data_IF_453370345201
#
_entry.id   IF_453370345201
#
_cell.length_a   1.000
_cell.length_b   1.000
_cell.length_c   1.000
_cell.angle_alpha   90.00
_cell.angle_beta   90.00
_cell.angle_gamma   90.00
#
_symmetry.space_group_name_H-M   'P 1'
#
loop_
_entity.id
_entity.type
_entity.pdbx_description
1 polymer ?
#
# COMPACT_ATOMS: atom_id res chain seq x y z
N UNK A 1 -38.85 33.87 -18.69
CA UNK A 1 -37.79 33.04 -18.68
C UNK A 1 -36.79 33.02 -18.87
N UNK A 2 -35.66 32.18 -18.18
CA UNK A 2 -34.44 32.44 -18.32
C UNK A 2 -33.72 31.42 -17.55
N UNK A 3 -33.69 30.39 -18.30
CA UNK A 3 -33.17 28.60 -17.65
C UNK A 3 -31.85 29.19 -17.61
N UNK A 4 -31.31 29.48 -16.49
CA UNK A 4 -29.56 29.29 -16.10
C UNK A 4 -29.51 27.77 -15.86
N UNK A 5 -28.19 27.34 -16.32
CA UNK A 5 -28.01 25.47 -16.51
C UNK A 5 -27.55 25.67 -14.88
N UNK A 6 -27.60 24.32 -14.63
CA UNK A 6 -26.86 24.08 -13.07
C UNK A 6 -25.04 24.31 -13.50
N UNK A 7 -24.77 24.37 -12.66
CA UNK A 7 -23.09 25.03 -12.82
C UNK A 7 -22.46 23.38 -11.55
N UNK A 8 -22.47 22.27 -12.02
CA UNK A 8 -22.20 21.56 -11.22
C UNK A 8 -22.14 20.03 -11.74
N UNK A 9 -21.27 20.04 -12.97
CA UNK A 9 -20.30 18.81 -13.40
C UNK A 9 -18.97 19.28 -13.73
N UNK A 10 -17.98 18.52 -13.03
CA UNK A 10 -16.44 18.54 -12.87
C UNK A 10 -16.25 17.91 -14.01
N UNK A 11 -15.69 18.95 -14.96
CA UNK A 11 -15.58 17.99 -16.85
C UNK A 11 -14.91 16.68 -16.60
N UNK A 12 -14.93 15.80 -17.43
CA UNK A 12 -14.18 14.41 -17.77
C UNK A 12 -13.23 14.86 -18.55
N UNK A 13 -11.94 15.69 -17.39
CA UNK A 13 -10.62 15.51 -18.59
C UNK A 13 -10.52 14.53 -19.39
N UNK A 14 -10.42 14.23 -20.85
CA UNK A 14 -9.71 13.17 -21.73
C UNK A 14 -8.02 13.55 -21.68
N UNK A 15 -7.45 13.20 -21.22
CA UNK A 15 -5.78 12.62 -20.92
C UNK A 15 -5.68 12.55 -21.83
N UNK A 16 -4.57 13.32 -22.55
CA UNK A 16 -3.51 12.99 -23.54
C UNK A 16 -1.93 12.62 -23.05
N UNK A 17 -1.44 12.28 -23.99
CA UNK A 17 -0.72 11.02 -23.87
C UNK A 17 0.39 10.67 -22.94
N UNK A 18 0.98 11.70 -22.29
CA UNK A 18 2.33 11.64 -21.50
C UNK A 18 2.74 12.33 -19.92
N UNK A 19 1.88 12.63 -19.48
CA UNK A 19 1.83 13.66 -18.17
C UNK A 19 1.26 13.06 -17.52
N UNK A 20 0.02 11.54 -17.31
CA UNK A 20 -0.92 11.38 -16.47
C UNK A 20 -1.52 10.52 -15.64
N UNK A 21 -0.26 9.69 -15.40
CA UNK A 21 -0.51 9.00 -14.20
C UNK A 21 -0.19 9.23 -12.98
N UNK A 22 0.66 10.23 -12.35
CA UNK A 22 0.51 10.00 -10.35
C UNK A 22 -0.94 11.14 -10.42
N UNK A 23 -0.94 11.95 -10.84
CA UNK A 23 -2.48 13.44 -11.13
C UNK A 23 -3.44 12.93 -11.02
N UNK A 24 -3.77 12.10 -11.87
CA UNK A 24 -4.77 11.17 -12.01
C UNK A 24 -5.20 9.77 -10.99
N UNK A 25 -3.86 9.35 -10.26
CA UNK A 25 -3.95 8.49 -9.15
C UNK A 25 -4.88 9.73 -8.30
N UNK A 26 -3.72 10.50 -7.73
CA UNK A 26 -4.22 11.23 -6.36
C UNK A 26 -6.03 11.78 -6.86
N UNK A 27 -5.92 12.15 -8.37
CA UNK A 27 -7.57 12.60 -7.88
C UNK A 27 -8.44 11.31 -8.00
N UNK A 28 -8.28 10.66 -8.67
CA UNK A 28 -9.02 9.02 -8.43
C UNK A 28 -9.01 8.59 -7.10
N UNK A 29 -8.03 8.77 -6.45
CA UNK A 29 -7.95 8.21 -4.94
C UNK A 29 -8.92 9.49 -4.40
N UNK A 30 -9.08 10.92 -4.33
CA UNK A 30 -9.53 11.40 -3.92
C UNK A 30 -11.27 11.70 -4.05
N UNK A 31 -11.45 10.97 -5.37
CA UNK A 31 -12.75 10.49 -5.61
C UNK A 31 -13.35 9.31 -5.33
N UNK A 32 -12.66 8.50 -5.11
CA UNK A 32 -13.14 7.01 -3.91
C UNK A 32 -13.30 7.44 -2.69
N UNK A 33 -11.94 8.06 -1.94
CA UNK A 33 -12.59 8.96 -0.75
C UNK A 33 -13.73 10.10 -0.54
N UNK A 34 -14.39 10.76 -1.43
CA UNK A 34 -15.06 12.15 -1.67
C UNK A 34 -16.28 11.63 -2.38
N UNK A 35 -16.72 10.62 -2.71
CA UNK A 35 -17.76 10.04 -3.58
C UNK A 35 -18.89 10.25 -2.60
N UNK A 36 -19.55 11.96 -2.76
CA UNK A 36 -20.86 11.44 -2.12
C UNK A 36 -21.87 10.69 -3.09
N UNK A 37 -21.85 9.32 -2.88
CA UNK A 37 -22.88 8.53 -2.98
C UNK A 37 -23.93 8.55 -1.95
N UNK A 38 -25.29 8.11 -2.31
CA UNK A 38 -26.63 7.98 -1.52
C UNK A 38 -26.42 7.10 -0.37
N UNK A 39 -26.57 6.64 1.09
CA UNK A 39 -26.62 5.89 2.25
C UNK A 39 -26.58 4.57 1.32
N UNK A 40 -27.72 3.79 0.47
CA UNK A 40 -27.71 2.96 0.12
C UNK A 40 -26.85 2.59 -0.89
N UNK A 41 -26.44 3.17 -1.80
CA UNK A 41 -25.61 2.92 -2.72
C UNK A 41 -23.97 3.09 -2.53
N UNK A 42 -23.84 3.72 -1.27
CA UNK A 42 -22.51 3.58 -0.50
C UNK A 42 -22.70 2.17 0.54
N UNK A 43 -23.58 1.58 0.98
CA UNK A 43 -23.86 0.87 1.71
C UNK A 43 -23.48 -1.22 0.47
N UNK A 44 -23.58 -0.83 -0.26
CA UNK A 44 -24.14 -1.62 -1.24
C UNK A 44 -22.27 -1.72 -1.91
N UNK A 45 -21.61 -0.68 -2.04
CA UNK A 45 -20.52 -0.97 -2.34
C UNK A 45 -19.18 -0.87 -1.19
N UNK A 46 -19.52 -0.59 -0.15
CA UNK A 46 -18.93 -0.81 1.12
C UNK A 46 -19.23 -2.59 1.66
N UNK A 47 -20.24 -2.78 1.32
CA UNK A 47 -20.72 -4.49 1.71
C UNK A 47 -19.95 -5.56 0.65
N UNK A 48 -19.64 -5.25 -0.55
CA UNK A 48 -19.12 -5.96 -1.65
C UNK A 48 -17.63 -5.71 -1.47
N UNK A 49 -16.81 -4.41 -1.46
CA UNK A 49 -15.42 -4.03 -0.43
C UNK A 49 -15.48 -5.62 0.94
N UNK A 50 -15.86 -5.24 1.57
CA UNK A 50 -16.09 -6.12 2.81
C UNK A 50 -16.22 -8.02 2.30
N UNK A 51 -16.99 -7.97 1.75
CA UNK A 51 -16.96 -9.60 1.44
C UNK A 51 -16.19 -10.06 0.79
N UNK A 52 -15.82 -9.32 -0.59
CA UNK A 52 -14.06 -9.46 -0.98
C UNK A 52 -13.05 -9.58 0.12
N UNK A 53 -13.16 -8.69 1.20
CA UNK A 53 -11.87 -8.87 1.94
C UNK A 53 -12.18 -9.85 2.73
N UNK A 54 -13.09 -10.26 3.30
CA UNK A 54 -13.89 -11.47 4.47
C UNK A 54 -13.16 -12.62 3.74
N UNK A 55 -12.11 -13.70 4.60
CA UNK A 55 -12.29 -14.62 4.14
C UNK A 55 -13.46 -16.19 4.14
N UNK A 56 -13.62 -16.90 3.17
CA UNK A 56 -14.90 -17.84 3.62
C UNK A 56 -15.47 -18.29 4.99
N UNK A 57 -14.47 -18.33 5.98
CA UNK A 57 -14.45 -18.82 7.37
C UNK A 57 -14.89 -17.86 8.29
N UNK A 58 -14.71 -16.92 7.68
CA UNK A 58 -15.10 -15.42 8.18
C UNK A 58 -16.48 -14.92 7.66
N UNK A 59 -16.80 -15.02 6.58
CA UNK A 59 -18.02 -14.94 6.11
C UNK A 59 -19.16 -15.89 6.78
N UNK A 60 -18.76 -17.30 7.12
CA UNK A 60 -19.75 -18.24 7.78
C UNK A 60 -20.14 -18.32 8.91
N UNK A 61 -18.58 -17.43 9.70
CA UNK A 61 -18.95 -16.88 10.82
C UNK A 61 -19.92 -16.20 11.07
N UNK A 62 -19.77 -15.35 9.95
CA UNK A 62 -21.00 -13.78 10.28
C UNK A 62 -22.12 -14.04 9.60
N UNK A 63 -22.63 -15.21 8.98
CA UNK A 63 -23.56 -15.32 8.39
C UNK A 63 -25.31 -15.47 8.89
N UNK A 64 -24.55 -16.10 10.08
CA UNK A 64 -26.20 -16.07 11.06
C UNK A 64 -26.35 -15.33 11.65
N UNK A 65 -25.78 -14.56 11.77
CA UNK A 65 -25.89 -12.81 12.44
C UNK A 65 -26.87 -11.79 11.27
N UNK A 66 -26.39 -11.83 10.39
CA UNK A 66 -27.06 -11.69 8.75
C UNK A 66 -28.30 -12.23 8.47
N UNK A 67 -28.97 -13.11 9.21
CA UNK A 67 -29.56 -14.12 8.08
C UNK A 67 -29.54 -14.31 6.87
N UNK A 68 -27.99 -14.53 6.60
CA UNK A 68 -27.79 -15.05 5.30
C UNK A 68 -27.30 -16.19 5.07
N UNK A 69 -27.55 -16.80 3.70
CA UNK A 69 -27.05 -18.11 3.46
C UNK A 69 -25.73 -18.10 3.32
N UNK A 70 -25.16 -19.13 2.48
CA UNK A 70 -23.61 -19.48 2.54
C UNK A 70 -23.49 -18.82 0.99
N UNK A 71 -24.53 -18.37 -0.19
CA UNK A 71 -24.28 -17.63 -1.42
C UNK A 71 -23.56 -16.30 -0.90
N UNK A 72 -22.00 -16.20 -1.64
CA UNK A 72 -21.47 -14.40 -1.59
C UNK A 72 -22.18 -13.46 -1.94
N UNK A 73 -23.36 -13.86 -3.22
CA UNK A 73 -24.28 -12.29 -3.65
C UNK A 73 -25.55 -11.89 -2.46
N UNK A 74 -25.67 -13.02 -1.49
CA UNK A 74 -26.77 -12.90 -0.61
C UNK A 74 -26.13 -12.49 0.81
N UNK A 75 -25.11 -12.55 0.84
CA UNK A 75 -24.14 -12.48 1.90
C UNK A 75 -23.61 -10.64 1.82
N UNK A 76 -23.60 -10.70 0.67
CA UNK A 76 -23.14 -8.85 0.37
C UNK A 76 -24.74 -7.86 0.30
N UNK A 77 -25.70 -8.58 -0.40
CA UNK A 77 -26.73 -8.01 -0.17
C UNK A 77 -27.21 -7.71 1.39
N UNK A 78 -27.41 -8.73 2.07
CA UNK A 78 -27.66 -8.60 3.72
C UNK A 78 -26.53 -7.52 4.60
N UNK A 79 -25.56 -7.84 3.85
CA UNK A 79 -24.43 -6.51 4.70
C UNK A 79 -24.81 -5.34 4.31
N UNK A 80 -25.10 -5.31 2.61
CA UNK A 80 -25.83 -3.99 2.81
C UNK A 80 -26.66 -3.05 3.37
N UNK A 81 -27.60 -4.48 3.51
CA UNK A 81 -28.99 -3.89 4.20
C UNK A 81 -28.30 -3.44 5.65
N UNK A 82 -27.27 -4.21 6.45
CA UNK A 82 -27.33 -3.63 7.48
C UNK A 82 -26.52 -2.40 8.03
N UNK A 83 -25.81 -2.48 6.80
CA UNK A 83 -24.85 -0.98 6.69
C UNK A 83 -25.60 -0.10 6.46
N UNK A 84 -26.75 0.16 5.51
CA UNK A 84 -27.70 0.88 4.94
C UNK A 84 -28.56 1.39 6.17
N UNK A 85 -28.93 0.53 6.95
CA UNK A 85 -29.46 1.46 7.93
C UNK A 85 -28.94 2.00 8.99
N UNK A 86 -27.58 1.61 9.47
CA UNK A 86 -26.60 2.47 10.01
C UNK A 86 -26.40 3.56 10.01
N UNK A 87 -26.49 3.64 8.05
CA UNK A 87 -25.90 5.07 7.61
C UNK A 87 -27.09 5.90 7.62
N UNK A 88 -28.70 5.57 7.34
CA UNK A 88 -29.75 6.41 7.37
C UNK A 88 -30.11 6.51 8.80
N UNK A 89 -30.09 5.96 9.85
CA UNK A 89 -30.60 5.73 10.79
C UNK A 89 -29.74 6.30 12.00
N UNK A 90 -28.54 6.16 11.66
CA UNK A 90 -27.42 6.21 12.80
C UNK A 90 -26.52 4.72 13.57
N UNK A 91 -26.08 4.69 14.18
CA UNK A 91 -25.63 3.46 14.98
C UNK A 91 -25.57 3.60 16.12
N UNK A 92 -26.87 3.22 16.42
CA UNK A 92 -27.17 2.83 18.16
C UNK A 92 -25.79 2.41 19.22
N UNK A 93 -25.62 3.17 20.11
CA UNK A 93 -24.63 2.79 20.70
C UNK A 93 -24.89 1.56 21.68
N UNK A 94 -23.29 0.76 21.07
CA UNK A 94 -23.18 -0.56 22.14
C UNK A 94 -22.26 -0.43 23.29
N UNK A 95 -22.64 -0.65 24.39
CA UNK A 95 -22.13 -0.35 25.39
C UNK A 95 -20.76 -1.60 25.25
N UNK A 96 -19.62 -0.66 25.82
CA UNK A 96 -18.04 -1.04 25.78
C UNK A 96 -17.52 -1.31 24.41
N UNK A 97 -17.98 -1.10 23.09
CA UNK A 97 -17.76 -0.96 22.09
C UNK A 97 -16.14 -0.96 21.72
N UNK A 98 -15.75 0.62 21.76
CA UNK A 98 -15.10 1.53 21.97
C UNK A 98 -13.64 0.97 22.94
N UNK A 99 -14.34 0.34 24.02
CA UNK A 99 -13.43 -0.50 24.89
C UNK A 99 -13.08 -2.11 24.65
N UNK A 100 -13.56 -2.87 24.20
CA UNK A 100 -13.30 -3.33 23.60
C UNK A 100 -12.74 -3.69 22.19
N UNK A 101 -13.08 -2.65 21.13
CA UNK A 101 -12.17 -2.29 20.36
C UNK A 101 -11.07 -2.22 21.13
N UNK A 102 -10.73 -1.34 21.67
CA UNK A 102 -9.12 -0.38 22.27
C UNK A 102 -8.41 -2.05 22.17
N UNK A 103 -9.11 -2.93 23.32
CA UNK A 103 -8.42 -4.14 24.09
C UNK A 103 -8.31 -5.23 22.72
N UNK A 104 -9.01 -5.06 21.71
CA UNK A 104 -8.80 -6.20 20.57
C UNK A 104 -7.75 -5.43 19.63
N UNK A 105 -7.77 -3.65 19.66
CA UNK A 105 -5.64 -3.22 19.13
C UNK A 105 -4.97 -3.67 19.65
N UNK A 106 -4.83 -3.40 21.00
CA UNK A 106 -3.71 -4.00 22.04
C UNK A 106 -3.46 -5.44 21.55
N UNK A 107 -4.50 -6.34 21.76
CA UNK A 107 -4.31 -7.58 21.48
C UNK A 107 -3.52 -8.34 20.28
N UNK A 108 -3.98 -7.58 19.04
CA UNK A 108 -3.87 -7.55 17.91
C UNK A 108 -2.06 -7.00 17.43
N UNK A 109 -1.70 -6.14 18.31
CA UNK A 109 0.03 -5.78 18.23
C UNK A 109 1.17 -6.51 18.17
N UNK A 110 1.54 -6.67 16.96
CA UNK A 110 2.49 -7.54 16.31
C UNK A 110 3.87 -6.90 16.80
N UNK A 111 4.16 -7.14 17.92
CA UNK A 111 5.41 -6.01 18.56
C UNK A 111 6.35 -7.18 18.08
N UNK A 112 6.47 -8.69 18.05
CA UNK A 112 7.82 -9.35 17.81
C UNK A 112 8.09 -9.06 16.46
N UNK A 113 7.09 -8.96 15.50
CA UNK A 113 7.14 -8.89 13.83
C UNK A 113 7.91 -7.38 13.80
N UNK A 114 7.39 -6.51 14.70
CA UNK A 114 7.60 -4.69 14.41
C UNK A 114 8.62 -4.79 15.29
N UNK A 115 9.49 -5.38 16.05
CA UNK A 115 10.91 -5.57 16.46
C UNK A 115 12.07 -5.76 15.16
N UNK A 116 11.48 -7.18 14.95
CA UNK A 116 12.46 -6.98 13.78
C UNK A 116 12.53 -6.85 12.20
N UNK A 117 11.41 -6.06 11.99
CA UNK A 117 11.26 -5.12 10.83
C UNK A 117 12.33 -3.56 11.45
N UNK A 118 12.03 -3.54 12.63
CA UNK A 118 12.83 -2.42 13.45
C UNK A 118 14.33 -2.82 13.10
N UNK A 119 15.04 -4.00 13.89
CA UNK A 119 16.03 -4.27 13.42
C UNK A 119 16.56 -4.31 11.80
N UNK A 120 15.78 -4.84 10.99
CA UNK A 120 16.57 -5.38 9.95
C UNK A 120 16.43 -3.68 9.28
N UNK A 121 16.02 -2.50 9.18
CA UNK A 121 15.82 -1.63 8.98
C UNK A 121 16.89 -1.25 9.48
N UNK A 122 17.31 -1.21 10.54
CA UNK A 122 18.73 -0.62 11.37
C UNK A 122 20.14 -1.50 10.56
N UNK A 123 19.90 -2.69 10.28
CA UNK A 123 20.60 -3.47 9.38
C UNK A 123 20.87 -2.94 8.04
N UNK A 124 19.79 -2.14 7.24
CA UNK A 124 19.76 -1.86 5.77
C UNK A 124 20.44 -0.35 5.84
N UNK A 125 20.11 0.47 7.23
CA UNK A 125 20.98 1.51 7.49
C UNK A 125 22.46 1.41 7.43
N UNK A 126 23.04 0.13 8.94
CA UNK A 126 23.91 0.13 8.64
C UNK A 126 24.90 -0.05 7.39
N UNK A 127 24.23 -0.88 6.85
CA UNK A 127 25.21 -1.12 5.69
C UNK A 127 25.15 -0.52 4.61
N UNK A 128 24.47 0.53 4.27
CA UNK A 128 24.22 1.52 4.08
C UNK A 128 25.59 3.03 4.43
N UNK A 129 25.48 3.13 5.75
CA UNK A 129 26.40 4.16 6.14
C UNK A 129 27.81 3.12 6.30
N UNK A 130 28.21 1.93 6.18
CA UNK A 130 29.28 1.41 6.04
C UNK A 130 29.54 1.73 4.64
N UNK A 131 28.70 1.37 3.63
CA UNK A 131 29.08 1.50 2.03
C UNK A 131 29.69 3.07 1.77
N UNK A 132 29.12 4.03 2.35
CA UNK A 132 29.56 5.09 2.34
C UNK A 132 30.57 5.62 2.90
N UNK A 133 31.37 5.30 3.81
CA UNK A 133 32.50 5.56 4.49
C UNK A 133 33.58 4.65 4.04
N UNK A 134 33.55 3.50 3.51
CA UNK A 134 34.39 2.55 2.68
C UNK A 134 34.28 3.29 1.64
N UNK A 135 33.85 3.88 0.85
CA UNK A 135 33.30 4.54 -1.02
C UNK A 135 34.32 6.09 -0.51
N UNK A 136 34.46 6.54 0.85
CA UNK A 136 35.07 7.52 0.90
C UNK A 136 36.37 7.42 0.55
N UNK A 137 36.95 6.29 1.30
CA UNK A 137 38.21 5.99 1.38
C UNK A 137 38.87 5.57 0.25
N UNK A 138 38.24 5.33 -0.80
CA UNK A 138 38.91 4.25 -2.20
C UNK A 138 39.63 5.13 -3.22
N UNK A 139 40.99 5.34 -3.60
CA UNK A 139 41.12 5.96 -4.57
C UNK A 139 41.03 5.17 -5.76
N UNK A 140 40.39 4.27 -5.61
CA UNK A 140 39.66 3.84 -7.22
C UNK A 140 38.46 3.11 -7.13
N UNK A 141 37.23 3.81 -7.48
CA UNK A 141 36.03 3.65 -7.07
C UNK A 141 35.70 2.14 -8.04
N UNK A 142 36.10 2.39 -8.76
CA UNK A 142 34.85 1.22 -9.86
C UNK A 142 35.85 -0.56 -9.34
N UNK A 143 37.27 -0.59 -8.94
CA UNK A 143 37.57 -1.96 -8.24
C UNK A 143 36.99 -1.75 -6.76
N UNK A 144 36.80 -1.23 -6.13
CA UNK A 144 36.03 -0.83 -4.60
C UNK A 144 34.90 -1.11 -4.53
N UNK A 145 33.88 -1.06 -5.41
CA UNK A 145 32.23 -0.94 -5.95
C UNK A 145 32.25 -2.44 -5.73
N UNK A 146 33.02 -3.06 -6.82
CA UNK A 146 32.69 -4.45 -7.02
C UNK A 146 33.45 -5.88 -5.61
N UNK A 147 34.00 -4.87 -5.25
CA UNK A 147 34.58 -6.13 -4.08
C UNK A 147 34.25 -5.76 -2.41
N UNK A 148 33.86 -4.87 -1.98
CA UNK A 148 34.21 -3.87 -1.03
C UNK A 148 32.26 -3.51 -0.80
N UNK A 149 31.96 -2.68 -1.37
CA UNK A 149 30.47 -1.92 -1.06
C UNK A 149 29.41 -3.18 -2.15
N UNK A 150 29.83 -3.86 -3.12
CA UNK A 150 28.73 -4.52 -3.52
C UNK A 150 28.20 -5.56 -2.68
N UNK A 151 29.02 -6.22 -2.23
CA UNK A 151 28.47 -7.16 -0.96
C UNK A 151 27.46 -6.52 0.23
N UNK A 152 27.95 -5.29 0.79
CA UNK A 152 27.10 -4.31 1.88
C UNK A 152 25.72 -3.77 1.17
N UNK A 153 25.66 -3.44 -0.19
CA UNK A 153 24.66 -2.96 -1.05
C UNK A 153 23.64 -4.27 -1.26
N UNK A 154 24.31 -5.66 -1.46
CA UNK A 154 23.13 -6.81 -1.57
C UNK A 154 22.41 -6.63 -0.12
N UNK A 155 23.58 -7.08 1.06
CA UNK A 155 23.06 -6.84 2.34
C UNK A 155 21.85 -5.85 2.41
N UNK A 156 22.03 -4.62 2.09
CA UNK A 156 21.15 -3.60 2.62
C UNK A 156 20.01 -4.30 1.82
N UNK A 157 19.50 -4.84 0.32
CA UNK A 157 18.52 -5.17 -0.52
C UNK A 157 17.94 -6.08 0.44
N UNK A 158 18.79 -7.22 0.41
CA UNK A 158 18.00 -7.89 1.37
C UNK A 158 16.97 -7.78 2.49
N UNK A 159 18.33 -6.88 3.38
CA UNK A 159 17.59 -6.55 4.26
C UNK A 159 16.11 -5.16 4.48
N UNK A 160 16.03 -5.16 3.37
CA UNK A 160 15.28 -3.72 2.97
C UNK A 160 13.98 -4.99 2.55
N UNK A 161 14.44 -5.51 1.48
CA UNK A 161 13.22 -6.89 1.06
C UNK A 161 12.64 -7.88 2.29
N UNK A 162 13.48 -7.92 3.03
CA UNK A 162 13.11 -9.23 4.69
C UNK A 162 12.37 -8.08 5.79
N UNK A 163 12.27 -6.86 5.73
CA UNK A 163 12.18 -5.67 6.39
C UNK A 163 10.44 -5.25 5.84
N UNK A 164 10.32 -5.54 4.44
CA UNK A 164 9.05 -4.75 3.64
C UNK A 164 8.32 -6.71 4.21
N UNK A 165 8.69 -7.75 3.96
CA UNK A 165 8.34 -8.94 3.89
C UNK A 165 7.66 -9.12 5.20
N UNK A 166 8.30 -9.01 6.31
CA UNK A 166 8.30 -9.00 7.86
C UNK A 166 7.14 -7.91 8.18
N UNK A 167 7.05 -6.28 7.90
CA UNK A 167 6.21 -5.66 8.32
C UNK A 167 4.76 -5.74 7.18
N UNK A 168 4.78 -6.39 6.52
CA UNK A 168 3.59 -6.45 5.08
C UNK A 168 3.06 -8.07 6.42
N UNK A 169 3.94 -8.67 6.40
CA UNK A 169 2.95 -10.20 7.38
C UNK A 169 2.29 -9.99 8.47
N UNK A 170 3.14 -8.46 9.33
CA UNK A 170 2.54 -7.71 10.88
C UNK A 170 1.56 -7.06 10.58
N UNK A 171 1.30 -6.32 9.07
CA UNK A 171 -0.04 -5.15 9.08
C UNK A 171 -1.17 -6.79 8.47
N UNK A 172 -0.70 -7.54 7.61
CA UNK A 172 -2.03 -8.60 7.50
C UNK A 172 -2.55 -9.63 8.87
N UNK A 173 -1.58 -10.03 9.70
CA UNK A 173 -2.07 -10.51 10.41
C UNK A 173 -2.92 -9.62 11.72
N UNK A 174 -2.35 -8.44 11.95
CA UNK A 174 -3.23 -7.31 12.64
C UNK A 174 -4.64 -7.22 12.05
N UNK A 175 -4.70 -6.72 10.99
CA UNK A 175 -6.26 -6.71 10.00
C UNK A 175 -6.74 -7.88 10.20
N UNK A 176 -6.35 -9.09 10.05
CA UNK A 176 -6.93 -10.40 10.24
C UNK A 176 -7.77 -10.69 11.53
N UNK A 177 -6.91 -10.17 12.95
CA UNK A 177 -6.96 -10.29 14.29
C UNK A 177 -8.30 -9.17 14.14
N UNK A 178 -8.38 -7.77 13.70
CA UNK A 178 -9.35 -7.06 13.72
C UNK A 178 -10.33 -7.56 13.14
N UNK A 179 -10.57 -7.94 11.94
CA UNK A 179 -11.66 -8.63 11.28
C UNK A 179 -12.35 -9.55 11.94
N UNK A 180 -11.49 -10.55 12.44
CA UNK A 180 -12.15 -11.62 13.49
C UNK A 180 -12.85 -11.09 14.62
N UNK A 181 -12.18 -10.08 15.48
CA UNK A 181 -12.86 -9.34 16.21
C UNK A 181 -14.37 -8.52 15.58
N UNK A 182 -14.26 -8.43 14.73
CA UNK A 182 -15.36 -8.02 13.83
C UNK A 182 -17.03 -8.63 13.44
N UNK A 183 -16.07 -9.62 12.70
CA UNK A 183 -17.02 -10.63 12.80
C UNK A 183 -17.64 -11.51 14.35
N UNK A 184 -16.93 -11.55 15.20
CA UNK A 184 -17.21 -12.37 16.38
C UNK A 184 -18.51 -11.59 16.76
N UNK A 185 -18.80 -9.79 16.87
CA UNK A 185 -19.62 -9.04 16.98
C UNK A 185 -20.99 -8.90 16.09
N UNK A 186 -22.13 -9.15 16.72
CA UNK A 186 -23.51 -9.10 15.78
C UNK A 186 -23.61 -7.56 14.69
N UNK A 187 -23.89 -6.87 13.76
CA UNK A 187 -23.72 -5.85 13.82
C UNK A 187 -22.42 -4.82 13.42
N UNK A 188 -21.89 -5.50 13.90
CA UNK A 188 -20.56 -5.09 13.88
C UNK A 188 -19.82 -4.22 12.39
N UNK A 189 -19.85 -5.13 11.58
CA UNK A 189 -19.35 -4.48 10.08
C UNK A 189 -19.93 -4.02 9.86
N UNK A 190 -21.73 -3.77 9.92
CA UNK A 190 -22.64 -2.49 9.17
C UNK A 190 -21.85 -1.31 10.03
N UNK A 191 -21.75 -0.90 11.23
CA UNK A 191 -21.51 0.08 11.91
C UNK A 191 -19.84 0.17 11.64
N UNK A 192 -18.87 -0.57 11.11
CA UNK A 192 -17.51 -0.25 10.89
C UNK A 192 -16.91 -0.92 12.02
N UNK A 193 -15.53 -0.23 12.45
CA UNK A 193 -14.48 -0.44 13.21
C UNK A 193 -14.35 0.89 13.76
N UNK A 194 -14.25 0.59 15.17
CA UNK A 194 -13.87 2.22 15.98
C UNK A 194 -12.70 1.96 16.19
N UNK A 195 -11.45 1.97 15.04
CA UNK A 195 -10.11 2.20 15.70
C UNK A 195 -9.16 3.20 15.89
N UNK A 196 -8.02 3.64 16.83
CA UNK A 196 -7.35 4.39 17.00
C UNK A 196 -6.41 4.76 15.48
N UNK A 197 -6.00 3.85 15.14
CA UNK A 197 -4.81 3.69 14.02
C UNK A 197 -6.22 2.61 12.70
N UNK A 198 -6.27 3.00 11.47
CA UNK A 198 -6.83 2.60 10.12
C UNK A 198 -6.00 1.40 9.90
N UNK A 199 -7.28 0.27 9.64
CA UNK A 199 -6.72 -1.00 8.73
C UNK A 199 -5.54 -0.69 7.69
N UNK A 200 -5.01 -1.33 7.36
CA UNK A 200 -3.38 -1.65 6.44
C UNK A 200 -3.04 0.08 7.06
N UNK A 201 -2.60 0.46 7.75
CA UNK A 201 -1.66 1.86 8.39
C UNK A 201 -0.51 0.86 7.37
N UNK A 202 0.48 1.50 6.83
CA UNK A 202 1.13 0.94 6.03
C UNK A 202 2.32 1.02 6.89
N UNK A 203 3.18 -0.08 6.83
CA UNK A 203 4.40 -0.25 8.05
C UNK A 203 5.77 0.08 7.00
N UNK A 204 7.18 1.03 7.98
CA UNK A 204 7.72 1.07 7.13
C UNK A 204 8.83 0.54 6.07
N UNK A 205 8.77 -0.57 6.15
CA UNK A 205 9.70 -1.06 5.73
C UNK A 205 9.10 -1.18 4.25
N UNK A 206 7.63 -1.49 4.27
CA UNK A 206 7.03 -1.59 2.79
C UNK A 206 6.98 -0.28 2.27
N UNK A 207 6.42 0.59 3.27
CA UNK A 207 6.48 2.48 2.66
C UNK A 207 7.76 2.84 1.84
N UNK A 208 8.67 2.33 2.19
CA UNK A 208 10.00 2.34 2.14
C UNK A 208 10.42 2.19 0.35
N UNK A 209 10.63 0.30 0.27
CA UNK A 209 10.54 -0.25 -0.76
C UNK A 209 9.38 0.23 -1.95
N UNK A 210 8.17 0.69 -1.62
CA UNK A 210 7.31 1.20 -2.58
C UNK A 210 7.15 2.33 -2.91
N UNK A 211 7.99 3.16 -2.12
CA UNK A 211 8.49 4.62 -2.40
C UNK A 211 9.78 4.74 -3.68
N UNK A 212 10.91 4.02 -2.69
CA UNK A 212 12.31 4.53 -3.35
C UNK A 212 12.60 3.45 -4.54
N UNK A 213 11.74 1.83 -4.43
CA UNK A 213 11.82 0.97 -5.43
C UNK A 213 11.81 1.24 -6.92
N UNK A 214 10.56 1.94 -7.16
CA UNK A 214 10.45 2.02 -8.60
C UNK A 214 11.64 3.67 -8.96
N UNK A 215 11.95 4.40 -8.48
CA UNK A 215 12.37 5.64 -8.75
C UNK A 215 14.02 4.89 -8.88
N UNK A 216 14.38 4.11 -7.65
CA UNK A 216 15.92 3.59 -8.36
C UNK A 216 15.66 2.77 -9.17
N UNK A 217 14.26 1.71 -9.84
CA UNK A 217 14.81 1.13 -10.58
C UNK A 217 14.67 1.35 -12.42
N UNK A 218 14.22 2.81 -11.74
CA UNK A 218 14.35 3.68 -12.98
C UNK A 218 15.38 4.60 -13.52
N UNK A 219 15.74 4.85 -12.51
CA UNK A 219 16.99 5.37 -12.75
C UNK A 219 18.94 4.58 -13.29
N UNK A 220 18.43 3.39 -11.86
CA UNK A 220 19.84 2.35 -12.64
C UNK A 220 19.13 1.83 -14.12
N UNK A 221 17.75 1.79 -14.49
CA UNK A 221 17.47 1.52 -15.55
C UNK A 221 18.14 2.21 -16.79
N UNK A 222 17.67 3.65 -16.81
CA UNK A 222 18.18 4.66 -17.08
C UNK A 222 19.53 4.51 -17.90
N UNK A 223 20.57 4.67 -16.43
CA UNK A 223 21.93 4.60 -16.17
C UNK A 223 22.55 3.42 -16.74
N UNK A 224 22.11 2.22 -16.88
CA UNK A 224 22.54 0.97 -17.41
C UNK A 224 22.37 0.50 -19.18
N UNK A 225 21.12 1.47 -19.92
CA UNK A 225 21.01 1.93 -20.94
C UNK A 225 22.03 2.36 -21.53
N UNK A 226 21.88 4.04 -21.05
CA UNK A 226 23.67 4.96 -21.08
C UNK A 226 24.63 4.37 -21.22
N UNK A 227 25.24 3.61 -20.47
CA UNK A 227 26.45 3.08 -19.83
C UNK A 227 26.67 2.26 -21.08
N UNK A 228 25.72 0.98 -21.31
CA UNK A 228 25.92 -0.03 -22.11
C UNK A 228 25.39 0.58 -23.32
N UNK A 229 25.04 1.64 -24.56
CA UNK A 229 24.75 2.35 -25.30
C UNK A 229 26.44 2.85 -25.41
N UNK A 230 27.07 3.27 -24.41
CA UNK A 230 28.45 4.63 -24.73
C UNK A 230 29.63 3.20 -25.05
N UNK A 231 29.26 2.00 -24.18
CA UNK A 231 30.37 1.35 -24.34
C UNK A 231 30.14 0.81 -25.86
N UNK A 232 29.21 0.48 -26.54
CA UNK A 232 28.98 0.05 -27.77
C UNK A 232 29.43 0.79 -28.85
N UNK A 233 29.25 2.26 -28.42
CA UNK A 233 29.24 3.28 -29.49
C UNK A 233 30.99 3.57 -29.24
N UNK A 234 31.36 3.55 -27.98
CA UNK A 234 33.26 3.91 -28.15
C UNK A 234 34.02 2.22 -28.69
N UNK A 235 33.62 1.26 -28.41
CA UNK A 235 33.88 -0.06 -28.95
C UNK A 235 33.96 0.20 -30.45
N UNK A 236 33.04 0.22 -31.02
CA UNK A 236 32.63 0.97 -32.57
C UNK A 236 33.70 1.46 -33.27
N UNK A 237 33.52 3.20 -32.35
CA UNK A 237 34.01 3.96 -32.64
C UNK A 237 35.58 3.95 -32.85
N UNK A 238 36.37 3.63 -31.53
CA UNK A 238 37.69 3.40 -31.63
C UNK A 238 38.80 1.52 -31.84
N UNK A 239 37.31 0.97 -32.94
CA UNK A 239 37.85 -0.13 -32.97
C UNK A 239 39.17 -1.34 -32.28
N UNK A 240 39.17 -0.89 -31.14
CA UNK A 240 39.76 -1.53 -29.35
C UNK A 240 38.51 -2.08 -29.28
N UNK A 241 39.30 -3.52 -28.75
CA UNK A 241 38.45 -4.81 -27.87
C UNK A 241 38.59 -4.17 -26.70
N UNK A 242 37.37 -3.29 -26.71
CA UNK A 242 36.78 -2.52 -24.66
C UNK A 242 36.84 -4.13 -24.21
N UNK A 243 37.66 -4.65 -23.30
CA UNK A 243 37.17 -6.17 -22.23
C UNK A 243 35.36 -5.72 -21.61
N UNK A 244 35.19 -4.28 -21.62
CA UNK A 244 33.48 -4.34 -21.40
C UNK A 244 32.38 -4.76 -22.34
N UNK A 245 32.81 -4.36 -23.81
CA UNK A 245 31.76 -4.50 -25.00
C UNK A 245 30.84 -6.30 -24.95
N UNK A 246 31.32 -6.99 -24.26
CA UNK A 246 30.78 -8.06 -23.98
C UNK A 246 29.51 -7.94 -22.92
N UNK A 247 29.77 -7.37 -22.39
CA UNK A 247 28.77 -6.43 -21.23
C UNK A 247 27.83 -5.96 -21.69
N UNK A 248 27.86 -4.80 -22.66
CA UNK A 248 26.71 -4.06 -23.21
C UNK A 248 25.88 -4.58 -23.62
N UNK A 249 25.18 -5.61 -24.34
CA UNK A 249 24.11 -5.77 -24.35
C UNK A 249 23.15 -6.61 -23.13
N UNK A 250 23.88 -7.18 -22.30
CA UNK A 250 24.03 -7.71 -20.85
C UNK A 250 23.20 -5.56 -19.92
N UNK A 251 23.78 -4.86 -20.18
CA UNK A 251 23.80 -3.98 -19.45
C UNK A 251 22.23 -2.81 -20.68
N UNK A 252 22.10 -3.54 -21.83
CA UNK A 252 21.36 -2.60 -22.56
C UNK A 252 19.59 -3.41 -22.15
N UNK A 253 19.75 -4.48 -22.22
CA UNK A 253 18.66 -5.92 -21.64
C UNK A 253 18.56 -5.61 -20.34
N UNK A 254 19.31 -5.63 -19.28
CA UNK A 254 18.76 -5.30 -17.68
C UNK A 254 18.19 -3.63 -17.76
N UNK A 255 18.48 -2.80 -18.54
CA UNK A 255 17.97 -1.57 -18.33
C UNK A 255 16.89 -1.71 -18.61
N UNK A 256 16.52 -2.30 -19.74
CA UNK A 256 14.56 -2.03 -20.31
C UNK A 256 13.99 -3.17 -19.35
N UNK A 257 15.13 -3.65 -19.23
CA UNK A 257 13.69 -4.85 -18.00
C UNK A 257 13.62 -3.97 -16.69
N UNK A 258 14.72 -3.08 -16.44
CA UNK A 258 14.34 -2.41 -15.43
C UNK A 258 13.06 -1.34 -15.45
N UNK A 259 13.17 -0.59 -16.37
CA UNK A 259 12.42 0.11 -16.92
C UNK A 259 11.03 -0.60 -16.77
N UNK A 260 10.48 -1.57 -17.45
CA UNK A 260 9.43 -2.24 -17.77
C UNK A 260 8.89 -2.60 -16.48
N UNK A 261 9.48 -3.18 -15.21
CA UNK A 261 9.56 -3.32 -13.95
C UNK A 261 9.22 -2.16 -13.23
N UNK A 262 9.67 -0.99 -13.54
CA UNK A 262 9.59 0.31 -12.13
C UNK A 262 7.98 0.49 -12.86
N UNK A 263 7.77 0.45 -14.90
CA UNK A 263 6.13 1.14 -14.67
C UNK A 263 4.79 -0.06 -14.16
N UNK A 264 5.29 -1.15 -14.71
CA UNK A 264 4.56 -2.31 -13.75
C UNK A 264 4.50 -2.11 -12.37
N UNK A 265 5.65 -1.50 -11.50
CA UNK A 265 5.54 -1.75 -9.93
C UNK A 265 4.15 -0.43 -9.92
N UNK A 266 4.57 0.74 -10.46
CA UNK A 266 4.00 2.20 -10.31
C UNK A 266 2.28 1.60 -10.09
N UNK A 267 1.98 0.95 -11.87
CA UNK A 267 1.04 0.87 -11.91
C UNK A 267 -0.06 -0.43 -10.83
N UNK A 268 1.00 -1.47 -10.51
CA UNK A 268 0.64 -2.38 -9.02
C UNK A 268 0.23 -1.59 -7.80
N UNK A 269 1.34 -0.89 -7.90
CA UNK A 269 0.85 0.24 -6.21
C UNK A 269 -0.38 0.75 -6.62
N UNK A 270 -0.61 1.84 -7.75
CA UNK A 270 -1.54 2.55 -7.84
C UNK A 270 -3.00 1.81 -7.26
N UNK A 271 -3.24 0.53 -8.00
CA UNK A 271 -4.51 -0.52 -7.70
C UNK A 271 -4.28 -0.61 -6.64
N UNK A 272 -3.62 -1.55 -5.99
CA UNK A 272 -3.44 -1.61 -5.08
C UNK A 272 -3.34 -0.48 -3.65
N UNK A 273 -3.19 1.04 -4.16
CA UNK A 273 -3.66 2.12 -3.42
C UNK A 273 -5.26 1.99 -3.11
N UNK A 274 -5.57 1.99 -4.33
CA UNK A 274 -7.11 1.91 -4.71
C UNK A 274 -8.10 1.35 -3.40
N UNK A 275 -7.28 0.19 -4.06
CA UNK A 275 -8.15 -1.27 -2.59
C UNK A 275 -8.01 -0.70 -1.52
N UNK A 276 -7.01 -0.19 -1.07
CA UNK A 276 -6.87 0.20 0.51
C UNK A 276 -7.63 1.51 0.57
N UNK A 277 -7.72 2.32 -0.05
CA UNK A 277 -8.90 3.20 0.41
C UNK A 277 -10.43 2.97 0.22
N UNK A 278 -10.44 1.81 -0.89
CA UNK A 278 -11.81 1.09 -0.32
C UNK A 278 -12.22 0.79 0.67
N UNK A 279 -11.11 -0.35 1.20
CA UNK A 279 -11.38 -1.02 2.12
C UNK A 279 -11.17 -0.22 3.70
N UNK A 280 -10.46 0.47 3.49
CA UNK A 280 -10.90 2.01 4.44
C UNK A 280 -12.03 2.50 4.60
N UNK A 281 -12.54 3.38 3.65
CA UNK A 281 -13.55 3.73 4.04
C UNK A 281 -15.12 2.62 4.06
N UNK A 282 -15.07 1.37 3.42
CA UNK A 282 -15.83 0.15 3.97
C UNK A 282 -15.70 -0.55 5.43
N UNK A 283 -14.63 0.01 5.72
CA UNK A 283 -14.14 -0.30 7.59
C UNK A 283 -14.55 1.00 8.46
N UNK A 284 -14.62 2.37 8.12
CA UNK A 284 -15.19 3.19 8.36
C UNK A 284 -16.03 3.39 9.75
N UNK A 285 -15.99 3.80 10.99
CA UNK A 285 -16.82 3.60 11.90
C UNK A 285 -18.03 4.84 11.72
N UNK A 286 -18.92 4.19 11.95
CA UNK A 286 -20.39 4.96 11.76
C UNK A 286 -21.29 5.24 12.87
N UNK A 287 -20.33 5.71 13.96
CA UNK A 287 -21.05 6.19 15.02
C UNK A 287 -20.15 7.49 15.47
N UNK A 288 -20.90 7.89 17.18
CA UNK A 288 -20.01 9.11 17.38
C UNK A 288 -18.96 8.99 17.57
N UNK A 289 -17.91 10.62 17.13
CA UNK A 289 -16.48 10.00 16.60
C UNK A 289 -15.86 9.80 18.19
N UNK A 290 -14.55 9.08 18.20
CA UNK A 290 -13.91 9.13 19.62
C UNK A 290 -13.49 10.16 20.15
N UNK A 291 -13.78 10.85 21.26
CA UNK A 291 -13.73 11.74 21.99
C UNK A 291 -11.91 11.70 21.18
N UNK A 292 -10.75 12.62 20.56
CA UNK A 292 -9.48 12.85 20.76
C UNK A 292 -8.88 12.91 21.97
N UNK A 293 -8.08 11.92 22.59
CA UNK A 293 -7.41 12.55 24.02
C UNK A 293 -6.91 13.30 23.85
N UNK A 294 -7.51 15.08 24.63
CA UNK A 294 -6.90 15.93 25.03
C UNK A 294 -5.12 15.57 24.95
N UNK A 295 -4.13 16.05 24.21
CA UNK A 295 -2.92 15.79 24.74
C UNK A 295 -2.63 16.27 25.85
N UNK A 296 -1.27 15.71 26.80
CA UNK A 296 -1.79 15.68 28.57
C UNK A 296 -1.26 17.46 28.13
N UNK A 297 -1.97 17.79 29.10
CA UNK A 297 -1.53 19.43 29.29
C UNK A 297 -0.02 19.24 30.22
N UNK A 298 0.76 19.65 28.90
CA UNK A 298 2.47 19.74 29.61
C UNK A 298 2.78 20.92 30.75
#
# INVERSE_FOLDING_TARGET
>A
MSTTPPRHLPGRGTAGPTGVGLFGQAARLRAVVNADLLPRERAAADALVLTAWLSSAQRERYAPHLRAGLQVEEFAERLADERRVVLEEGADPVADEREAAAAAERGARQIPLRMLEGALLLAALACLVLTVLRSLEAADLPLHLASEAGPLLAGMLLALVLAAVVGAIATRRRDRALLDWAVSRPGQLGRGLPLHRPLQSESAGPVILRSLGPALLLGAGVLAIVAGAAVLLLSLMLRVEIIAADQAPALLIGGVVALVAATAAVYLLGRRRELAARRVRASEWIGPAPRAEEPPAL
#
